data_IF_969488662064
#
_entry.id   IF_969488662064
#
_cell.length_a   1.000
_cell.length_b   1.000
_cell.length_c   1.000
_cell.angle_alpha   90.00
_cell.angle_beta   90.00
_cell.angle_gamma   90.00
#
_symmetry.space_group_name_H-M   'P 1'
#
loop_
_entity.id
_entity.type
_entity.pdbx_description
1 polymer ?
#
# COMPACT_ATOMS: atom_id res chain seq x y z
N UNK A 1 -64.43 4.17 20.24
CA UNK A 1 -62.50 5.33 20.22
C UNK A 1 -63.27 6.13 21.31
N UNK A 2 -62.09 6.39 22.95
CA UNK A 2 -62.73 7.11 23.58
C UNK A 2 -62.97 8.78 22.86
N UNK A 3 -64.04 9.00 23.88
CA UNK A 3 -63.91 10.73 23.16
C UNK A 3 -62.78 11.45 24.01
N UNK A 4 -62.44 13.02 23.01
CA UNK A 4 -61.54 13.60 23.33
C UNK A 4 -61.29 13.90 25.10
N UNK A 5 -62.60 14.50 25.64
CA UNK A 5 -62.75 14.67 27.20
C UNK A 5 -62.46 13.35 28.60
N UNK A 6 -62.51 12.21 27.56
CA UNK A 6 -62.45 11.00 28.14
C UNK A 6 -61.13 11.04 28.59
N UNK A 7 -60.12 11.04 27.30
CA UNK A 7 -58.83 10.98 27.12
C UNK A 7 -57.79 11.99 28.19
N UNK A 8 -58.66 13.04 27.90
CA UNK A 8 -57.61 14.27 28.51
C UNK A 8 -57.91 14.01 30.39
N UNK A 9 -59.29 13.64 30.95
CA UNK A 9 -59.57 13.30 32.20
C UNK A 9 -58.93 12.15 32.85
N UNK A 10 -58.56 10.89 31.82
CA UNK A 10 -57.49 9.93 32.18
C UNK A 10 -56.24 10.63 32.18
N UNK A 11 -55.22 11.49 31.10
CA UNK A 11 -54.23 12.01 31.54
C UNK A 11 -53.80 12.85 32.68
N UNK A 12 -55.12 13.19 32.94
CA UNK A 12 -55.23 14.07 33.85
C UNK A 12 -54.93 13.28 36.20
N UNK A 13 -56.05 12.04 35.47
CA UNK A 13 -55.96 11.32 36.91
C UNK A 13 -54.96 10.52 36.60
N UNK A 14 -53.87 10.37 36.03
CA UNK A 14 -52.39 9.78 35.46
C UNK A 14 -51.83 10.75 35.88
N UNK A 15 -51.54 12.12 36.05
CA UNK A 15 -50.63 13.38 36.30
C UNK A 15 -50.82 13.24 37.81
N UNK A 16 -52.18 13.18 38.20
CA UNK A 16 -52.00 13.58 39.82
C UNK A 16 -51.65 12.10 40.26
N UNK A 17 -51.56 11.00 39.93
CA UNK A 17 -51.79 9.77 40.89
C UNK A 17 -50.24 9.12 40.35
N UNK A 18 -49.39 9.62 39.12
CA UNK A 18 -48.01 9.64 39.13
C UNK A 18 -47.32 10.92 40.52
N UNK A 19 -48.16 11.96 40.90
CA UNK A 19 -47.40 12.63 41.59
C UNK A 19 -47.00 14.09 41.01
N UNK A 20 -47.21 14.00 39.77
CA UNK A 20 -46.77 15.40 38.56
C UNK A 20 -46.86 16.40 39.10
N UNK A 21 -48.34 16.31 39.48
CA UNK A 21 -48.71 17.76 40.03
C UNK A 21 -48.73 18.63 41.02
N UNK A 22 -48.35 17.60 41.67
CA UNK A 22 -47.99 18.04 43.39
C UNK A 22 -46.53 18.41 43.40
N UNK A 23 -45.63 17.96 42.65
CA UNK A 23 -44.24 18.58 42.55
C UNK A 23 -44.30 19.61 41.97
N UNK A 24 -45.00 20.29 40.79
CA UNK A 24 -45.17 21.30 40.19
C UNK A 24 -45.77 22.29 41.03
N UNK A 25 -46.90 21.79 41.49
CA UNK A 25 -47.28 23.06 42.20
C UNK A 25 -46.24 23.40 43.45
N UNK A 26 -45.70 22.55 44.36
CA UNK A 26 -44.55 22.81 44.79
C UNK A 26 -43.52 23.36 44.64
N UNK A 27 -43.04 23.33 43.15
CA UNK A 27 -42.06 24.16 42.37
C UNK A 27 -42.55 25.49 42.17
N UNK A 28 -44.21 25.96 41.85
CA UNK A 28 -44.34 26.99 41.61
C UNK A 28 -44.51 28.06 42.99
N UNK A 29 -45.06 27.18 43.98
CA UNK A 29 -45.13 27.94 45.33
C UNK A 29 -43.49 28.29 46.12
N UNK A 30 -42.67 27.51 45.85
CA UNK A 30 -41.50 27.74 45.72
C UNK A 30 -40.96 29.24 45.58
N UNK A 31 -41.02 29.22 44.17
CA UNK A 31 -40.83 30.49 43.21
C UNK A 31 -41.43 31.74 43.48
N UNK A 32 -42.68 31.40 44.06
CA UNK A 32 -43.88 32.33 44.35
C UNK A 32 -43.09 33.29 45.77
N UNK A 33 -42.66 32.45 46.69
CA UNK A 33 -42.30 32.70 48.01
C UNK A 33 -40.60 33.57 47.94
N UNK A 34 -40.05 33.46 46.62
CA UNK A 34 -38.76 33.90 46.71
C UNK A 34 -39.17 35.34 46.83
N UNK A 35 -38.11 36.31 47.73
CA UNK A 35 -38.18 37.72 47.50
C UNK A 35 -37.56 38.24 46.59
N UNK A 36 -36.53 37.95 46.02
CA UNK A 36 -35.83 38.49 44.72
C UNK A 36 -36.24 37.07 43.75
N UNK A 37 -37.08 37.65 42.72
CA UNK A 37 -37.26 36.90 41.81
C UNK A 37 -36.44 36.85 40.78
N UNK A 38 -36.13 34.91 40.78
CA UNK A 38 -35.14 35.04 39.46
C UNK A 38 -35.07 35.22 37.92
N UNK A 39 -34.02 35.74 37.16
CA UNK A 39 -33.93 36.05 35.90
C UNK A 39 -35.00 35.13 35.14
N UNK A 40 -34.50 33.64 34.81
CA UNK A 40 -34.98 32.30 34.49
C UNK A 40 -35.60 31.79 35.36
N UNK A 41 -37.02 32.16 35.82
CA UNK A 41 -38.07 30.75 36.34
C UNK A 41 -37.96 29.88 35.61
N UNK A 42 -37.88 28.97 34.14
CA UNK A 42 -38.03 27.80 34.07
C UNK A 42 -36.94 27.10 34.76
N UNK A 43 -35.63 28.08 35.10
CA UNK A 43 -34.09 26.82 35.53
C UNK A 43 -34.16 26.89 36.76
N UNK A 44 -34.66 27.74 37.51
CA UNK A 44 -35.18 27.83 38.73
C UNK A 44 -36.19 26.51 39.24
N UNK A 45 -37.51 26.66 38.54
CA UNK A 45 -38.47 25.63 38.73
C UNK A 45 -37.75 23.70 38.12
N UNK A 46 -36.88 23.94 36.97
CA UNK A 46 -36.17 22.55 37.20
C UNK A 46 -35.74 22.53 38.24
N UNK A 47 -34.67 22.99 38.70
CA UNK A 47 -33.61 22.83 39.83
C UNK A 47 -34.89 22.31 41.01
N UNK A 48 -35.69 23.34 41.57
CA UNK A 48 -36.70 22.63 42.50
C UNK A 48 -37.11 21.34 42.07
N UNK A 49 -37.78 21.02 40.85
CA UNK A 49 -38.68 19.56 40.40
C UNK A 49 -37.48 18.70 40.79
N UNK A 50 -35.87 18.75 40.38
CA UNK A 50 -35.11 17.87 40.26
C UNK A 50 -33.91 18.36 41.42
N UNK A 51 -33.97 17.73 42.95
CA UNK A 51 -32.86 18.63 43.94
C UNK A 51 -31.39 18.35 43.53
N UNK A 52 -31.13 17.06 42.91
CA UNK A 52 -29.76 16.48 42.52
C UNK A 52 -29.64 16.77 40.40
N UNK A 53 -30.05 17.42 39.83
CA UNK A 53 -29.82 17.59 38.55
C UNK A 53 -28.87 18.81 38.37
N UNK A 54 -27.86 17.95 37.42
CA UNK A 54 -26.72 19.43 37.75
C UNK A 54 -27.33 20.65 36.74
N UNK A 55 -26.72 21.65 37.07
CA UNK A 55 -26.69 23.00 36.86
C UNK A 55 -26.21 22.63 35.13
N UNK A 56 -26.87 24.02 34.08
CA UNK A 56 -26.13 23.89 32.89
C UNK A 56 -24.15 23.92 32.86
N UNK A 57 -24.10 24.80 34.15
CA UNK A 57 -22.61 24.98 34.34
C UNK A 57 -21.78 23.66 34.84
N UNK A 58 -22.84 22.95 35.28
CA UNK A 58 -22.00 21.44 35.79
C UNK A 58 -21.99 20.93 34.54
N UNK A 59 -23.01 21.13 33.83
CA UNK A 59 -23.13 19.86 32.36
C UNK A 59 -22.02 20.08 31.43
N UNK A 60 -22.04 21.43 31.13
CA UNK A 60 -20.69 22.17 30.88
C UNK A 60 -19.43 21.58 30.91
N UNK A 61 -18.92 21.65 32.33
CA UNK A 61 -17.86 21.28 33.09
C UNK A 61 -17.57 19.68 32.84
N UNK A 62 -18.98 18.91 32.67
CA UNK A 62 -18.67 17.78 33.03
C UNK A 62 -18.50 17.37 31.47
N UNK A 63 -19.02 18.18 30.05
CA UNK A 63 -18.89 17.50 28.92
C UNK A 63 -17.02 17.76 28.62
N UNK A 64 -17.16 19.17 29.46
CA UNK A 64 -15.35 19.42 28.88
C UNK A 64 -14.25 18.99 29.51
N UNK A 65 -14.95 18.39 31.06
CA UNK A 65 -13.55 16.88 31.38
C UNK A 65 -14.08 15.52 30.80
N UNK A 66 -15.25 15.45 30.27
CA UNK A 66 -15.41 14.10 29.06
C UNK A 66 -15.03 14.35 28.19
N UNK A 67 -14.64 15.40 27.17
CA UNK A 67 -13.85 15.19 26.25
C UNK A 67 -12.13 15.55 26.84
N UNK A 68 -11.91 16.27 27.27
CA UNK A 68 -10.54 16.05 27.84
C UNK A 68 -9.90 14.43 28.24
N UNK A 69 -10.55 13.62 29.16
CA UNK A 69 -10.20 12.44 29.54
C UNK A 69 -10.72 11.63 28.34
N UNK A 70 -11.64 11.79 27.21
CA UNK A 70 -10.87 11.30 25.78
C UNK A 70 -10.31 10.98 25.24
N UNK A 71 -9.77 12.60 24.75
CA UNK A 71 -8.66 12.95 24.31
C UNK A 71 -7.48 12.13 25.30
N UNK A 72 -7.16 12.06 26.29
CA UNK A 72 -6.49 11.53 27.62
C UNK A 72 -5.96 10.11 27.14
N UNK A 73 -7.11 9.36 27.06
CA UNK A 73 -7.92 8.10 26.67
C UNK A 73 -6.82 7.26 25.31
N UNK A 74 -7.21 8.60 24.29
CA UNK A 74 -6.93 7.98 23.23
C UNK A 74 -5.25 8.43 23.03
N UNK A 75 -4.58 9.26 23.10
CA UNK A 75 -3.76 9.59 23.44
C UNK A 75 -2.69 8.30 24.50
N UNK A 76 -3.26 7.99 25.79
CA UNK A 76 -2.59 6.98 26.24
C UNK A 76 -2.30 5.33 25.15
N UNK A 77 -3.76 5.30 24.74
CA UNK A 77 -4.06 4.16 23.93
C UNK A 77 -2.86 4.20 22.85
N UNK A 78 -2.74 5.25 22.38
CA UNK A 78 -1.59 5.35 21.11
C UNK A 78 -0.06 5.19 22.09
N UNK A 79 0.06 5.49 23.11
CA UNK A 79 1.60 5.25 23.83
C UNK A 79 1.36 3.51 24.04
N UNK A 80 0.68 3.40 24.79
CA UNK A 80 0.94 1.79 24.96
C UNK A 80 0.56 0.88 23.51
N UNK A 81 0.20 1.27 22.73
CA UNK A 81 0.41 0.82 21.72
C UNK A 81 1.80 0.79 20.84
N UNK A 82 2.22 1.91 20.85
CA UNK A 82 3.66 1.98 20.64
C UNK A 82 4.77 1.78 21.68
N UNK A 83 4.61 1.61 22.69
CA UNK A 83 5.62 0.85 24.18
C UNK A 83 5.44 -0.43 23.06
N UNK A 84 3.96 -1.23 23.02
CA UNK A 84 3.86 -3.20 22.58
C UNK A 84 4.06 -3.00 21.30
N UNK A 85 4.47 -2.42 20.28
CA UNK A 85 5.12 -2.34 18.74
C UNK A 85 6.35 -2.27 19.19
N UNK A 86 7.00 -1.93 20.11
CA UNK A 86 8.71 -1.15 20.14
C UNK A 86 9.24 -2.19 21.12
N UNK A 87 8.77 -3.34 21.46
CA UNK A 87 9.33 -4.29 22.32
C UNK A 87 9.81 -5.36 21.55
N UNK A 88 11.19 -5.41 21.42
CA UNK A 88 12.31 -6.14 20.53
C UNK A 88 12.63 -7.37 21.05
N UNK A 89 13.15 -8.29 20.52
CA UNK A 89 13.49 -9.63 21.06
C UNK A 89 14.68 -9.83 21.51
N UNK A 90 14.81 -10.33 22.57
CA UNK A 90 16.28 -9.74 22.75
C UNK A 90 17.23 -11.10 22.14
N UNK A 91 19.03 -10.96 21.92
CA UNK A 91 19.36 -11.61 20.81
C UNK A 91 19.47 -13.07 20.90
N UNK A 92 19.04 -13.79 22.15
CA UNK A 92 19.26 -14.96 22.51
C UNK A 92 17.60 -15.43 21.76
N UNK A 93 16.58 -14.63 21.63
CA UNK A 93 15.13 -14.44 20.95
C UNK A 93 15.39 -14.68 19.73
N UNK A 94 16.01 -13.87 19.18
CA UNK A 94 16.45 -13.75 17.83
C UNK A 94 17.13 -14.54 17.17
N UNK A 95 18.30 -14.97 17.81
CA UNK A 95 18.79 -16.43 17.11
C UNK A 95 18.00 -17.70 17.19
N UNK A 96 17.26 -18.27 18.62
CA UNK A 96 16.74 -19.17 18.34
C UNK A 96 15.00 -18.96 16.99
N UNK A 97 15.08 -17.97 17.24
CA UNK A 97 13.87 -17.45 15.84
C UNK A 97 14.37 -18.32 14.05
N UNK A 98 15.55 -17.09 14.15
CA UNK A 98 16.15 -17.71 13.05
C UNK A 98 16.34 -19.08 12.41
N UNK A 99 17.45 -19.72 13.64
CA UNK A 99 17.65 -20.90 14.27
C UNK A 99 16.54 -22.19 14.03
N UNK A 100 15.94 -21.92 14.65
CA UNK A 100 14.16 -22.66 14.42
C UNK A 100 13.74 -22.37 12.91
N UNK A 101 13.20 -21.07 12.50
CA UNK A 101 13.23 -20.66 11.04
C UNK A 101 13.68 -21.57 9.94
N UNK A 102 14.72 -21.43 10.26
CA UNK A 102 16.21 -21.80 9.37
C UNK A 102 15.42 -23.62 9.05
N UNK A 103 15.68 -24.09 9.78
CA UNK A 103 15.59 -26.00 10.43
C UNK A 103 14.19 -26.39 9.50
N UNK A 104 12.97 -25.34 10.15
CA UNK A 104 11.70 -25.89 9.66
C UNK A 104 11.60 -25.47 8.41
N UNK A 105 12.38 -24.42 7.92
CA UNK A 105 12.27 -24.19 6.23
C UNK A 105 13.06 -24.78 5.36
N UNK A 106 14.13 -25.26 5.87
CA UNK A 106 15.05 -26.76 5.30
C UNK A 106 13.92 -28.26 4.91
N UNK A 107 13.36 -28.33 6.33
CA UNK A 107 12.44 -29.53 6.51
C UNK A 107 11.20 -29.27 5.49
N UNK A 108 10.56 -28.28 4.47
CA UNK A 108 9.49 -27.83 4.09
C UNK A 108 10.10 -28.01 2.49
N UNK A 109 10.16 -29.37 2.15
CA UNK A 109 10.06 -29.90 0.72
C UNK A 109 9.30 -28.91 -0.22
N UNK A 110 8.08 -28.07 0.23
CA UNK A 110 7.16 -27.35 -0.40
C UNK A 110 7.76 -25.78 -0.94
N UNK A 111 8.74 -25.66 0.49
CA UNK A 111 9.59 -24.37 -0.11
C UNK A 111 10.38 -24.39 -1.10
N UNK A 112 10.05 -23.42 -2.14
CA UNK A 112 10.97 -23.11 -3.40
C UNK A 112 11.53 -21.55 -3.13
N UNK A 113 11.27 -20.74 -2.40
CA UNK A 113 12.15 -19.46 -1.83
C UNK A 113 13.49 -19.34 -2.28
N UNK A 114 13.75 -18.12 -3.06
CA UNK A 114 15.14 -17.81 -3.06
C UNK A 114 15.80 -17.73 -1.72
N UNK A 115 14.89 -17.10 -0.67
CA UNK A 115 15.68 -17.07 1.09
C UNK A 115 16.21 -18.73 1.14
N UNK A 116 15.44 -19.78 1.12
CA UNK A 116 15.86 -20.94 1.12
C UNK A 116 17.41 -21.69 0.99
N UNK A 117 16.96 -21.09 -0.96
CA UNK A 117 18.14 -21.32 -1.80
C UNK A 117 19.52 -20.70 -1.12
N UNK A 118 19.38 -19.36 -0.63
CA UNK A 118 20.98 -18.79 -0.29
C UNK A 118 21.16 -18.83 1.15
N UNK A 119 20.21 -18.65 1.97
CA UNK A 119 20.27 -18.70 3.34
C UNK A 119 20.58 -20.24 3.74
N UNK A 120 22.21 -20.55 3.86
CA UNK A 120 22.45 -21.53 4.17
C UNK A 120 23.31 -21.19 6.35
N UNK A 121 22.86 -22.66 6.63
CA UNK A 121 23.72 -22.55 8.07
C UNK A 121 24.68 -21.92 8.45
N UNK A 122 26.14 -21.93 7.46
CA UNK A 122 26.80 -21.46 7.50
C UNK A 122 26.54 -19.70 7.69
N UNK A 123 25.94 -19.15 6.63
CA UNK A 123 25.49 -17.48 6.16
C UNK A 123 24.65 -17.09 7.55
N UNK A 124 23.97 -18.13 8.27
CA UNK A 124 23.06 -17.44 9.41
C UNK A 124 23.74 -17.59 10.31
N UNK A 125 25.13 -18.39 10.39
CA UNK A 125 25.91 -18.45 11.68
C UNK A 125 26.68 -17.19 11.70
N UNK A 126 27.03 -16.48 10.31
CA UNK A 126 27.87 -15.34 10.32
C UNK A 126 26.57 -14.29 10.38
N UNK A 127 25.92 -14.06 9.92
CA UNK A 127 25.26 -12.80 9.90
C UNK A 127 23.89 -13.19 11.09
N UNK A 128 24.07 -14.21 11.85
CA UNK A 128 22.82 -13.94 13.07
C UNK A 128 22.88 -12.81 14.35
N UNK A 129 23.96 -12.47 14.55
CA UNK A 129 24.59 -11.32 15.67
C UNK A 129 24.71 -10.09 14.68
N UNK A 130 24.68 -9.87 13.46
CA UNK A 130 25.20 -8.84 13.00
C UNK A 130 23.75 -7.57 13.23
N UNK A 131 23.95 -6.16 13.46
CA UNK A 131 23.18 -4.96 13.06
C UNK A 131 23.43 -4.49 12.27
N UNK A 132 22.38 -3.18 11.91
CA UNK A 132 22.28 -2.26 11.30
C UNK A 132 23.13 -1.19 12.27
N UNK A 133 24.16 -0.03 11.59
CA UNK A 133 24.97 0.50 12.63
C UNK A 133 23.55 1.73 13.64
N UNK A 134 22.76 2.37 12.76
CA UNK A 134 21.67 3.60 12.37
C UNK A 134 20.77 2.81 13.68
N UNK A 135 19.98 1.83 12.98
CA UNK A 135 18.48 1.45 13.35
C UNK A 135 18.73 0.36 13.95
N UNK A 136 19.56 -0.72 14.04
CA UNK A 136 19.99 -2.01 15.00
C UNK A 136 18.91 -3.02 14.31
N UNK A 137 19.08 -2.59 12.89
CA UNK A 137 17.80 -4.14 12.82
C UNK A 137 19.18 -5.20 12.53
N UNK A 138 18.21 -6.21 12.74
CA UNK A 138 18.51 -7.89 12.60
C UNK A 138 18.27 -8.42 11.21
N UNK A 139 19.12 -9.74 11.15
CA UNK A 139 18.97 -10.64 10.04
C UNK A 139 17.58 -11.27 10.02
N UNK A 140 17.06 -11.47 11.48
CA UNK A 140 15.83 -11.81 11.75
C UNK A 140 14.53 -10.79 10.91
N UNK A 141 15.21 -9.26 11.24
CA UNK A 141 14.04 -8.13 10.71
C UNK A 141 13.80 -8.15 9.03
N UNK A 142 14.83 -8.97 8.15
CA UNK A 142 14.86 -9.09 6.78
C UNK A 142 14.28 -10.09 6.01
N UNK A 143 14.79 -11.87 7.16
CA UNK A 143 14.41 -12.89 7.02
C UNK A 143 12.82 -13.06 7.42
N UNK A 144 11.91 -12.92 8.50
CA UNK A 144 11.11 -13.09 9.33
C UNK A 144 9.91 -13.64 8.34
N UNK A 145 9.33 -12.82 7.22
CA UNK A 145 8.54 -13.19 6.25
C UNK A 145 8.68 -14.82 5.82
N UNK A 146 9.63 -14.38 4.70
CA UNK A 146 10.05 -15.73 4.44
C UNK A 146 10.27 -17.08 5.14
N UNK A 147 11.05 -16.95 6.57
CA UNK A 147 10.70 -18.42 7.43
C UNK A 147 9.31 -18.36 8.06
N UNK A 148 8.01 -17.30 8.24
CA UNK A 148 6.89 -17.91 8.01
C UNK A 148 6.34 -18.29 7.04
N UNK A 149 5.88 -17.25 6.09
CA UNK A 149 5.61 -17.79 4.41
C UNK A 149 6.26 -18.70 3.88
N UNK A 150 6.59 -19.55 3.90
CA UNK A 150 7.58 -20.99 3.33
C UNK A 150 6.81 -20.82 1.42
N UNK A 151 6.10 -20.38 1.35
CA UNK A 151 5.27 -20.17 -0.05
C UNK A 151 5.64 -18.71 -0.72
N UNK A 152 6.39 -17.66 -0.02
CA UNK A 152 6.70 -17.03 -0.46
C UNK A 152 7.97 -17.41 -2.18
N UNK A 153 7.62 -16.16 -2.81
CA UNK A 153 8.92 -17.14 -4.44
C UNK A 153 10.62 -16.27 -3.84
N UNK A 154 10.21 -15.10 -2.89
CA UNK A 154 11.58 -14.08 -2.19
C UNK A 154 11.72 -14.55 -0.81
N UNK A 155 11.05 -13.74 -0.08
CA UNK A 155 10.92 -14.42 1.50
C UNK A 155 12.15 -13.38 2.19
N UNK A 156 12.66 -12.44 1.61
CA UNK A 156 13.60 -11.40 1.90
C UNK A 156 13.34 -9.80 1.58
N UNK A 157 13.26 -9.23 2.72
CA UNK A 157 13.07 -7.83 2.80
C UNK A 157 14.28 -7.13 3.61
N UNK A 158 14.47 -5.69 2.81
CA UNK A 158 15.68 -5.16 3.84
C UNK A 158 14.63 -4.12 5.08
N UNK A 159 15.05 -4.27 5.91
CA UNK A 159 14.74 -3.52 7.46
C UNK A 159 14.81 -2.18 7.75
N UNK A 160 16.04 -1.80 6.92
CA UNK A 160 16.27 -0.14 6.82
C UNK A 160 17.53 -0.20 5.40
N UNK A 161 17.76 1.08 4.99
CA UNK A 161 18.63 0.84 3.83
C UNK A 161 20.21 0.62 3.95
N UNK A 162 20.60 -0.20 5.35
CA UNK A 162 21.87 -0.57 5.10
C UNK A 162 21.81 -2.16 5.50
N UNK A 163 20.57 -2.74 5.55
CA UNK A 163 20.84 -3.90 5.79
C UNK A 163 20.94 -4.25 4.17
N UNK A 164 20.99 -3.57 3.31
CA UNK A 164 21.41 -4.19 1.83
C UNK A 164 23.06 -4.24 2.00
N UNK A 165 23.98 -3.34 3.02
CA UNK A 165 25.42 -3.61 2.98
C UNK A 165 25.52 -4.38 3.81
N UNK A 166 25.15 -4.79 5.45
CA UNK A 166 25.56 -5.31 6.37
C UNK A 166 24.71 -6.79 6.06
N UNK A 167 24.14 -7.08 5.53
CA UNK A 167 23.70 -8.80 5.02
C UNK A 167 24.17 -8.41 3.38
N UNK A 168 25.19 -8.07 2.74
CA UNK A 168 25.19 -8.05 1.60
C UNK A 168 25.35 -9.80 1.13
N UNK A 169 25.96 -10.67 1.56
CA UNK A 169 26.53 -11.42 1.63
C UNK A 169 25.11 -12.82 1.54
N UNK A 170 23.79 -12.20 1.79
CA UNK A 170 22.57 -13.20 1.33
C UNK A 170 21.72 -12.20 0.44
N UNK A 171 22.02 -11.08 0.55
CA UNK A 171 21.10 -9.67 -0.21
C UNK A 171 21.69 -10.36 -2.04
N UNK A 172 22.79 -9.97 -1.86
CA UNK A 172 23.83 -9.81 -3.31
C UNK A 172 23.64 -11.63 -4.37
N UNK A 173 23.77 -12.41 -3.10
CA UNK A 173 23.38 -13.78 -4.63
C UNK A 173 21.66 -13.84 -5.00
N UNK A 174 20.83 -13.59 -3.93
CA UNK A 174 19.29 -13.23 -3.95
C UNK A 174 18.98 -12.00 -5.34
N UNK A 175 19.49 -10.97 -5.16
CA UNK A 175 19.31 -10.36 -6.07
C UNK A 175 19.92 -10.33 -8.04
N UNK A 176 21.47 -10.96 -7.54
CA UNK A 176 21.31 -11.31 -8.75
C UNK A 176 20.57 -12.34 -9.35
N UNK A 177 20.30 -13.50 -8.46
CA UNK A 177 19.03 -14.85 -8.59
C UNK A 177 18.08 -13.95 -9.69
N UNK A 178 17.42 -13.18 -8.96
CA UNK A 178 15.83 -12.35 -9.44
C UNK A 178 15.99 -11.15 -10.25
N UNK A 179 16.84 -10.16 -10.31
CA UNK A 179 17.11 -9.72 -11.44
C UNK A 179 17.75 -10.34 -12.61
N UNK A 180 18.71 -11.12 -12.46
CA UNK A 180 19.53 -12.19 -13.57
C UNK A 180 20.53 -11.13 -14.20
N UNK A 181 21.87 -11.41 -13.93
CA UNK A 181 23.14 -10.79 -14.28
C UNK A 181 23.22 -9.36 -13.81
N UNK A 182 22.71 -9.34 -12.97
CA UNK A 182 23.33 -7.91 -12.03
C UNK A 182 24.22 -8.78 -10.66
N UNK A 183 25.49 -8.40 -11.03
CA UNK A 183 26.43 -9.36 -10.07
C UNK A 183 26.61 -8.48 -8.79
N UNK A 184 27.80 -8.70 -8.17
CA UNK A 184 28.14 -8.29 -6.63
C UNK A 184 28.96 -6.77 -7.03
N UNK A 185 29.53 -6.64 -8.48
CA UNK A 185 30.33 -5.83 -9.07
C UNK A 185 29.29 -4.74 -9.81
N UNK A 186 28.25 -4.86 -10.16
CA UNK A 186 27.34 -4.31 -11.35
C UNK A 186 26.84 -3.30 -10.73
N UNK A 187 26.84 -2.10 -11.28
CA UNK A 187 26.11 -0.69 -10.67
C UNK A 187 25.09 -0.50 -11.52
N UNK A 188 23.72 0.49 -10.87
CA UNK A 188 22.71 0.79 -11.16
C UNK A 188 23.27 1.92 -12.42
N UNK A 189 22.75 2.38 -13.83
CA UNK A 189 23.20 3.07 -14.65
C UNK A 189 22.61 4.57 -13.62
N UNK A 190 22.98 6.10 -14.01
CA UNK A 190 22.10 7.11 -13.45
C UNK A 190 21.33 7.15 -14.32
N UNK A 191 19.88 7.60 -13.67
CA UNK A 191 18.88 8.23 -13.18
C UNK A 191 18.55 9.15 -15.09
N UNK A 192 17.70 8.07 -16.29
CA UNK A 192 17.45 8.83 -17.23
C UNK A 192 16.32 8.67 -17.52
N UNK A 193 15.40 9.33 -17.94
CA UNK A 193 14.05 9.47 -17.92
C UNK A 193 14.23 9.65 -19.89
N UNK A 194 14.98 9.43 -20.84
CA UNK A 194 15.10 9.34 -21.82
C UNK A 194 13.72 10.84 -22.71
N UNK A 195 13.37 10.37 -23.53
CA UNK A 195 12.57 11.27 -24.43
C UNK A 195 10.81 10.50 -24.52
N UNK A 196 10.15 10.65 -23.85
CA UNK A 196 8.70 10.00 -23.87
C UNK A 196 8.21 10.15 -25.20
N UNK A 197 8.27 11.34 -26.43
CA UNK A 197 8.30 11.43 -27.38
C UNK A 197 8.87 10.25 -28.93
N UNK A 198 10.11 9.33 -28.36
CA UNK A 198 10.40 8.51 -29.12
C UNK A 198 9.52 7.23 -28.65
N UNK A 199 8.37 6.87 -27.50
CA UNK A 199 7.66 5.98 -27.30
C UNK A 199 6.50 5.70 -28.15
N UNK A 200 6.56 4.54 -29.33
CA UNK A 200 5.54 4.81 -29.94
C UNK A 200 4.47 4.24 -29.09
N UNK A 201 2.94 4.51 -29.40
CA UNK A 201 1.31 3.91 -29.27
C UNK A 201 1.55 2.31 -30.05
N UNK A 202 1.53 1.56 -29.10
CA UNK A 202 1.82 0.06 -29.24
C UNK A 202 -0.12 -0.34 -30.01
N UNK A 203 -0.66 0.22 -29.54
CA UNK A 203 -1.74 -0.13 -29.99
C UNK A 203 -2.86 1.46 -30.56
N UNK A 204 -2.40 1.23 -31.92
CA UNK A 204 -2.99 2.79 -32.15
C UNK A 204 -4.44 2.26 -32.40
N UNK A 205 -4.96 1.56 -33.20
CA UNK A 205 -6.54 1.31 -33.39
C UNK A 205 -7.02 0.91 -32.00
N UNK A 206 -6.78 0.77 -30.79
CA UNK A 206 -7.04 0.19 -29.73
C UNK A 206 -7.55 -1.49 -29.40
N UNK A 207 -7.27 -2.33 -30.53
CA UNK A 207 -7.76 -3.76 -30.66
C UNK A 207 -7.56 -4.31 -29.47
N UNK A 208 -6.23 -4.48 -28.54
CA UNK A 208 -5.69 -4.83 -27.89
C UNK A 208 -5.94 -4.92 -26.40
N UNK A 209 -4.89 -3.38 -26.53
CA UNK A 209 -4.52 -3.17 -25.43
C UNK A 209 -5.91 -1.73 -24.67
N UNK A 210 -5.98 -2.50 -23.18
CA UNK A 210 -6.86 -1.99 -22.80
C UNK A 210 -6.85 -0.67 -21.75
N UNK A 211 -5.71 -0.72 -21.30
CA UNK A 211 -5.30 0.47 -20.43
C UNK A 211 -3.73 0.58 -20.43
N UNK A 212 -2.91 1.41 -19.62
CA UNK A 212 -1.42 1.53 -19.60
C UNK A 212 -1.33 1.84 -17.97
N UNK A 213 -0.48 1.76 -17.57
CA UNK A 213 0.53 2.24 -16.07
C UNK A 213 1.57 2.22 -16.22
N UNK A 214 2.41 2.97 -15.24
CA UNK A 214 3.93 3.11 -15.21
C UNK A 214 3.55 3.50 -13.77
N UNK A 215 4.64 2.70 -12.92
CA UNK A 215 4.52 2.52 -11.26
C UNK A 215 6.08 2.68 -11.01
N UNK A 216 6.12 3.90 -9.95
CA UNK A 216 7.65 3.85 -9.33
C UNK A 216 7.06 3.48 -7.76
N UNK A 217 8.28 2.44 -6.69
CA UNK A 217 8.56 2.71 -5.67
C UNK A 217 9.65 3.76 -5.10
N UNK A 218 9.32 4.54 -4.40
CA UNK A 218 10.60 5.21 -3.22
C UNK A 218 10.52 5.40 -2.38
N UNK A 219 11.45 5.58 -1.44
CA UNK A 219 12.12 5.96 0.27
C UNK A 219 12.22 6.51 0.51
N UNK A 220 11.76 7.70 1.09
CA UNK A 220 12.54 8.70 1.43
C UNK A 220 13.57 8.81 2.48
N UNK A 221 14.57 9.77 2.22
CA UNK A 221 16.09 9.81 3.25
C UNK A 221 16.20 10.16 4.40
N UNK A 222 16.61 9.56 5.09
CA UNK A 222 16.75 9.68 6.15
C UNK A 222 15.60 8.85 7.49
N UNK A 223 14.84 8.29 6.28
CA UNK A 223 13.78 7.43 7.11
C UNK A 223 14.49 5.52 6.88
N UNK A 224 14.39 4.63 8.18
CA UNK A 224 14.11 3.12 7.42
C UNK A 224 12.59 2.94 7.10
N UNK A 225 12.94 1.65 6.87
CA UNK A 225 11.73 0.91 6.28
C UNK A 225 10.69 0.62 7.01
N UNK A 226 9.77 0.16 6.60
CA UNK A 226 8.46 0.16 7.86
C UNK A 226 8.91 -0.64 8.76
N UNK A 227 9.51 -1.95 9.10
CA UNK A 227 10.03 -3.23 10.25
C UNK A 227 10.55 -1.82 11.38
N UNK A 228 10.76 -1.01 10.84
CA UNK A 228 11.97 -0.30 12.09
C UNK A 228 11.48 1.28 12.15
N UNK A 229 10.80 1.86 11.15
CA UNK A 229 9.75 3.35 11.40
C UNK A 229 8.75 3.12 12.92
N UNK A 230 9.14 4.47 12.81
CA UNK A 230 8.16 5.08 14.53
C UNK A 230 6.55 5.58 14.08
N UNK A 231 5.96 5.41 14.75
CA UNK A 231 4.33 5.99 14.03
C UNK A 231 4.54 7.14 13.42
N UNK A 232 5.46 8.42 14.41
CA UNK A 232 5.69 9.94 14.40
C UNK A 232 6.62 9.73 12.86
N UNK A 233 6.98 9.08 12.39
CA UNK A 233 7.65 8.80 11.16
C UNK A 233 6.80 8.74 10.00
N UNK A 234 5.50 7.97 10.45
CA UNK A 234 5.02 7.51 9.38
C UNK A 234 4.15 8.80 8.88
N UNK A 235 3.73 9.72 10.26
CA UNK A 235 2.93 10.97 10.38
C UNK A 235 3.93 11.81 9.21
N UNK A 236 5.05 12.17 9.36
CA UNK A 236 6.23 12.87 9.33
C UNK A 236 5.86 12.44 7.56
N UNK A 237 6.30 11.45 7.16
CA UNK A 237 6.27 11.16 5.49
C UNK A 237 5.14 11.65 5.21
N UNK A 238 3.85 11.21 5.41
CA UNK A 238 2.38 11.90 5.44
C UNK A 238 2.41 13.03 4.89
N UNK A 239 2.95 13.98 5.93
CA UNK A 239 3.44 15.76 5.91
C UNK A 239 3.74 16.32 4.39
N UNK A 240 4.98 15.21 4.58
CA UNK A 240 6.27 16.10 3.33
C UNK A 240 5.43 15.69 1.63
N UNK A 241 4.77 14.82 2.07
CA UNK A 241 3.77 14.61 0.78
C UNK A 241 2.67 15.68 0.38
N UNK A 242 1.84 15.95 1.77
CA UNK A 242 0.77 16.75 1.42
C UNK A 242 1.65 18.27 1.13
N UNK A 243 2.82 18.42 1.48
CA UNK A 243 3.41 19.41 1.23
C UNK A 243 3.74 19.26 -0.53
N UNK A 244 4.40 18.22 -0.65
CA UNK A 244 5.12 18.00 -1.69
C UNK A 244 3.66 18.33 -2.90
N UNK A 245 2.75 17.80 -2.86
CA UNK A 245 1.70 17.60 -3.71
C UNK A 245 0.96 19.10 -3.77
N UNK A 246 1.02 20.17 -3.19
CA UNK A 246 0.77 21.29 -3.24
C UNK A 246 0.99 21.94 -4.56
N UNK A 247 2.73 21.58 -5.32
CA UNK A 247 3.28 22.13 -6.12
C UNK A 247 2.96 21.62 -7.54
N UNK A 248 1.82 20.37 -7.50
CA UNK A 248 1.57 19.44 -8.49
C UNK A 248 0.99 21.00 -9.83
N UNK A 249 1.25 20.13 -10.96
CA UNK A 249 0.66 21.08 -11.92
C UNK A 249 -0.64 21.18 -12.12
N UNK A 250 -1.82 22.06 -12.31
CA UNK A 250 -3.42 22.22 -12.62
C UNK A 250 -3.75 20.79 -12.59
N UNK A 251 -3.24 19.74 -14.19
CA UNK A 251 -3.71 19.01 -14.52
C UNK A 251 -3.76 17.88 -13.12
N UNK A 252 -2.41 17.64 -12.85
CA UNK A 252 -2.05 16.53 -11.79
C UNK A 252 -3.09 17.02 -10.29
N UNK A 253 -3.61 18.13 -9.93
CA UNK A 253 -3.84 18.54 -8.72
C UNK A 253 -5.72 17.39 -8.33
N UNK A 254 -5.26 17.60 -7.18
CA UNK A 254 -6.04 16.01 -6.37
C UNK A 254 -6.51 16.22 -5.33
N UNK A 255 -6.71 14.96 -4.60
CA UNK A 255 -7.23 15.11 -3.31
C UNK A 255 -6.37 14.17 -2.31
N UNK A 256 -5.86 14.44 -1.43
CA UNK A 256 -4.60 13.16 -0.64
C UNK A 256 -6.08 12.71 0.61
N UNK A 257 -6.33 11.40 0.85
CA UNK A 257 -7.07 10.94 1.81
C UNK A 257 -6.18 10.29 2.80
N UNK A 258 -6.14 10.61 3.84
CA UNK A 258 -5.63 10.04 5.00
C UNK A 258 -6.59 8.79 5.25
N UNK A 259 -6.23 7.05 5.75
CA UNK A 259 -6.50 6.71 5.82
C UNK A 259 -7.57 6.40 7.40
N UNK A 260 -7.20 6.53 8.13
CA UNK A 260 -7.72 6.79 9.43
C UNK A 260 -8.76 7.59 9.45
N UNK A 261 -8.93 8.41 8.45
CA UNK A 261 -10.14 9.82 8.32
C UNK A 261 -11.27 9.09 6.84
N UNK A 262 -11.06 8.34 6.76
CA UNK A 262 -11.68 8.12 5.45
C UNK A 262 -12.83 6.80 5.99
N UNK A 263 -13.72 7.38 4.99
CA UNK A 263 -15.35 7.56 5.47
C UNK A 263 -15.76 6.34 4.38
N UNK A 264 -16.63 5.41 5.02
CA UNK A 264 -16.84 4.18 4.20
C UNK A 264 -17.16 4.39 2.96
N UNK A 265 -18.12 5.10 2.59
CA UNK A 265 -18.20 5.45 1.28
C UNK A 265 -17.38 5.62 0.40
N UNK A 266 -16.08 6.75 0.60
CA UNK A 266 -15.35 6.75 -0.12
C UNK A 266 -14.07 5.32 -0.52
N UNK A 267 -14.03 5.12 1.00
CA UNK A 267 -13.01 3.51 1.08
C UNK A 267 -13.60 2.67 0.00
N UNK A 268 -15.09 2.31 -0.13
CA UNK A 268 -15.58 1.43 -0.65
C UNK A 268 -15.32 2.09 -2.67
N UNK A 269 -15.83 3.23 -3.26
CA UNK A 269 -14.89 3.98 -4.23
C UNK A 269 -13.74 3.69 -4.69
N UNK A 270 -12.76 4.00 -3.72
CA UNK A 270 -11.51 3.86 -3.79
C UNK A 270 -11.27 2.16 -4.24
N UNK A 271 -11.80 1.33 -3.31
CA UNK A 271 -11.92 -0.49 -3.85
C UNK A 271 -12.18 -0.73 -4.44
N UNK A 272 -13.72 -0.47 -5.23
CA UNK A 272 -14.02 -0.98 -6.30
C UNK A 272 -13.79 -0.55 -7.59
N UNK A 273 -12.59 0.63 -7.61
CA UNK A 273 -12.43 1.56 -8.48
C UNK A 273 -10.57 0.78 -9.10
N UNK A 274 -10.08 -0.38 -7.88
CA UNK A 274 -9.12 -0.28 -7.91
C UNK A 274 -7.54 0.12 -7.85
N UNK A 275 -8.32 1.61 -7.38
CA UNK A 275 -6.78 2.39 -6.96
C UNK A 275 -6.89 2.30 -5.27
N UNK A 276 -7.38 1.79 -4.60
CA UNK A 276 -6.69 1.84 -3.20
C UNK A 276 -5.87 0.38 -2.80
N UNK A 277 -5.02 0.49 -2.06
CA UNK A 277 -3.83 -0.62 -2.04
C UNK A 277 -4.43 -1.89 -1.35
N UNK A 278 -4.43 -2.97 -0.81
CA UNK A 278 -5.08 -4.42 -0.65
C UNK A 278 -4.89 -4.30 0.84
N UNK A 279 -5.59 -3.96 2.09
CA UNK A 279 -5.34 -4.09 3.42
C UNK A 279 -4.65 -5.68 3.78
N UNK A 280 -3.68 -5.59 4.64
CA UNK A 280 -2.90 -6.60 5.42
C UNK A 280 -2.77 -7.53 4.17
N UNK A 281 -1.85 -7.44 3.59
CA UNK A 281 -0.81 -8.58 3.13
C UNK A 281 -0.13 -9.39 4.13
N UNK A 282 -0.06 -10.91 4.06
CA UNK A 282 0.12 -11.75 5.29
C UNK A 282 1.86 -11.54 5.00
N UNK A 283 2.75 -11.69 4.10
CA UNK A 283 3.74 -11.55 3.81
C UNK A 283 4.49 -10.23 4.43
N UNK A 284 3.98 -8.56 4.26
CA UNK A 284 3.75 -7.70 4.39
C UNK A 284 3.76 -7.61 6.18
N UNK A 285 2.67 -8.31 6.64
CA UNK A 285 2.29 -8.36 7.96
C UNK A 285 3.85 -9.43 8.69
N UNK A 286 3.98 -10.39 8.29
CA UNK A 286 5.40 -10.99 8.64
C UNK A 286 6.34 -10.24 8.79
N UNK A 287 6.92 -9.11 7.86
CA UNK A 287 7.83 -8.49 7.34
C UNK A 287 8.03 -7.57 8.47
N UNK A 288 6.34 -6.90 9.01
CA UNK A 288 6.32 -6.29 10.41
C UNK A 288 6.32 -4.44 9.47
N UNK A 289 5.90 -4.79 8.08
CA UNK A 289 5.22 -3.52 7.55
C UNK A 289 4.45 -2.49 7.60
N UNK A 290 3.43 -3.64 8.16
CA UNK A 290 1.77 -3.12 9.14
C UNK A 290 1.85 -2.05 10.06
N UNK A 291 2.80 -2.17 10.53
CA UNK A 291 3.19 -1.38 12.19
C UNK A 291 2.55 -0.15 12.51
N UNK A 292 1.67 0.28 13.47
CA UNK A 292 0.70 1.18 13.72
C UNK A 292 -0.42 1.40 12.44
N UNK A 293 -0.41 0.81 12.18
CA UNK A 293 -1.55 1.12 10.74
C UNK A 293 -2.84 1.46 11.36
N UNK A 294 -3.69 2.58 11.20
CA UNK A 294 -3.67 2.79 9.15
C UNK A 294 -2.40 4.05 9.48
N UNK A 295 -1.74 4.30 10.62
CA UNK A 295 -1.13 5.72 10.90
C UNK A 295 -0.46 6.18 10.14
N UNK A 296 -0.56 7.73 8.96
CA UNK A 296 0.04 7.98 8.07
C UNK A 296 -0.06 7.44 7.15
N UNK A 297 -1.23 6.14 6.39
CA UNK A 297 -1.30 5.95 5.04
C UNK A 297 -2.10 6.52 4.53
N UNK A 298 -2.08 7.06 3.46
CA UNK A 298 -2.38 7.84 2.47
C UNK A 298 -2.72 7.05 1.31
N UNK A 299 -3.85 7.55 0.47
CA UNK A 299 -3.75 7.52 -1.20
C UNK A 299 -4.03 9.42 -1.83
N UNK A 300 -3.27 9.85 -2.61
CA UNK A 300 -3.58 10.59 -3.53
C UNK A 300 -4.60 10.23 -4.96
N UNK A 301 -5.48 10.77 -5.39
CA UNK A 301 -6.08 11.13 -6.52
C UNK A 301 -6.17 12.43 -7.22
N UNK A 302 -5.74 12.27 -8.40
CA UNK A 302 -6.09 13.76 -9.48
C UNK A 302 -7.61 13.54 -9.68
N UNK A 303 -8.08 14.88 -10.21
CA UNK A 303 -9.51 14.64 -10.37
C UNK A 303 -10.13 13.96 -11.43
N UNK A 304 -8.98 13.60 -12.95
CA UNK A 304 -9.06 12.79 -13.70
C UNK A 304 -8.66 11.37 -13.30
N UNK A 305 -8.32 11.09 -12.08
CA UNK A 305 -7.90 9.47 -11.79
C UNK A 305 -6.67 8.33 -12.39
N UNK A 306 -5.97 9.70 -12.86
CA UNK A 306 -5.02 8.96 -13.75
C UNK A 306 -3.28 9.28 -13.41
N UNK A 307 -3.20 9.86 -12.15
CA UNK A 307 -2.22 9.82 -11.42
C UNK A 307 -2.30 9.35 -9.73
N UNK A 308 -1.81 8.72 -9.20
CA UNK A 308 -2.02 7.81 -8.02
C UNK A 308 -0.77 7.96 -7.00
N UNK A 309 -0.99 8.31 -5.63
CA UNK A 309 0.21 7.80 -4.80
C UNK A 309 0.04 7.39 -3.49
N UNK A 310 0.44 6.25 -3.50
CA UNK A 310 0.08 5.67 -2.13
C UNK A 310 1.09 5.84 -1.17
N UNK A 311 0.77 6.24 0.02
CA UNK A 311 1.43 6.74 0.87
C UNK A 311 1.67 6.02 2.04
N UNK A 312 3.04 4.92 2.57
CA UNK A 312 2.94 4.47 3.49
C UNK A 312 2.99 3.00 3.47
N UNK A 313 2.42 2.12 2.30
CA UNK A 313 2.28 1.18 1.88
C UNK A 313 3.22 0.04 2.33
N UNK A 314 3.51 -0.71 0.91
CA UNK A 314 4.60 -1.57 1.24
C UNK A 314 6.64 -1.03 0.99
N UNK A 315 6.46 0.47 -0.01
CA UNK A 315 7.63 1.29 0.57
C UNK A 315 6.73 2.53 0.73
N UNK A 316 7.44 3.63 1.06
CA UNK A 316 7.06 4.89 1.85
C UNK A 316 6.18 5.38 0.88
N UNK A 317 6.59 5.47 -0.53
CA UNK A 317 5.85 6.33 -1.96
C UNK A 317 5.70 4.87 -2.84
N UNK A 318 4.77 4.52 -3.24
CA UNK A 318 4.16 4.41 -4.65
C UNK A 318 3.52 5.34 -5.68
N UNK A 319 4.13 5.48 -6.29
CA UNK A 319 3.58 6.76 -7.55
C UNK A 319 3.36 6.40 -8.30
N UNK A 320 2.37 6.52 -9.15
CA UNK A 320 1.78 5.47 -10.07
C UNK A 320 0.61 6.84 -11.24
N UNK A 321 1.35 6.61 -12.71
CA UNK A 321 0.33 7.31 -13.43
C UNK A 321 -0.55 6.13 -14.48
N UNK A 322 -1.53 6.52 -14.99
CA UNK A 322 -2.19 5.49 -15.67
C UNK A 322 -3.58 5.89 -16.25
N UNK A 323 -3.99 4.75 -17.61
CA UNK A 323 -5.04 5.53 -18.30
C UNK A 323 -5.37 4.44 -19.08
N UNK A 324 -6.74 4.88 -19.83
CA UNK A 324 -7.33 4.24 -20.96
C UNK A 324 -6.38 3.87 -22.48
N UNK A 325 -6.31 2.66 -22.86
CA UNK A 325 -5.94 2.91 -24.09
C UNK A 325 -4.00 2.49 -23.93
N UNK A 326 -3.20 2.85 -25.16
CA UNK A 326 -2.18 2.25 -25.51
C UNK A 326 -0.79 3.44 -25.25
N UNK A 327 -1.50 4.61 -24.76
CA UNK A 327 -1.14 6.01 -24.83
C UNK A 327 0.27 5.73 -23.46
N UNK A 328 1.49 5.21 -23.84
CA UNK A 328 2.57 5.25 -23.07
C UNK A 328 3.39 6.38 -22.55
N UNK A 329 3.35 6.83 -24.48
CA UNK A 329 4.31 8.73 -24.42
C UNK A 329 3.36 9.50 -23.21
N UNK A 330 2.31 9.57 -23.06
CA UNK A 330 1.60 10.03 -22.74
C UNK A 330 1.79 9.93 -20.46
N UNK A 331 1.13 8.69 -20.60
CA UNK A 331 1.59 8.02 -19.35
C UNK A 331 2.71 8.47 -18.42
N UNK A 332 3.85 8.38 -19.56
CA UNK A 332 5.20 8.31 -18.98
C UNK A 332 5.45 10.02 -19.13
N UNK A 333 5.33 10.79 -19.54
CA UNK A 333 5.65 12.10 -19.42
C UNK A 333 4.71 12.82 -18.36
N UNK A 334 3.37 11.99 -18.10
CA UNK A 334 2.90 13.02 -16.82
C UNK A 334 3.42 12.19 -15.44
N UNK A 335 3.80 10.81 -15.74
CA UNK A 335 4.35 10.19 -14.42
C UNK A 335 5.91 11.00 -14.32
N UNK A 336 6.79 11.60 -15.33
CA UNK A 336 8.23 11.80 -15.03
C UNK A 336 7.81 13.60 -14.39
N UNK A 337 6.94 14.21 -14.78
CA UNK A 337 6.39 15.50 -14.42
C UNK A 337 6.04 15.57 -13.04
N UNK A 338 4.98 14.28 -12.68
CA UNK A 338 4.82 14.47 -11.00
C UNK A 338 6.15 13.82 -10.57
N UNK A 339 6.44 12.94 -10.35
CA UNK A 339 8.20 12.58 -9.73
C UNK A 339 8.77 13.48 -9.81
N UNK A 340 8.85 14.06 -11.14
CA UNK A 340 9.99 15.40 -10.54
C UNK A 340 9.64 16.63 -10.18
N UNK A 341 8.30 16.48 -9.56
CA UNK A 341 7.55 17.52 -8.66
C UNK A 341 7.67 16.81 -6.99
N UNK A 342 7.59 16.16 -6.90
CA UNK A 342 7.70 15.56 -5.52
C UNK A 342 9.57 15.67 -5.38
N UNK A 343 9.95 15.09 -6.17
CA UNK A 343 11.92 15.07 -5.92
C UNK A 343 12.39 16.37 -5.46
N UNK A 344 11.20 17.50 -5.43
CA UNK A 344 11.66 18.73 -4.74
C UNK A 344 11.55 18.83 -2.96
N UNK A 345 10.76 18.11 -3.19
CA UNK A 345 10.14 18.14 -1.57
C UNK A 345 10.48 16.98 -0.82
N UNK A 346 10.99 15.57 -1.55
CA UNK A 346 10.97 14.51 -0.63
C UNK A 346 12.45 14.26 -1.15
N UNK A 347 13.61 14.31 -0.37
CA UNK A 347 15.07 13.72 -1.18
C UNK A 347 14.68 11.53 -1.12
N UNK A 348 14.76 11.56 -2.34
CA UNK A 348 14.54 9.63 -2.31
C UNK A 348 15.79 9.13 -2.18
N UNK A 349 15.89 7.95 -1.59
CA UNK A 349 17.23 7.12 -1.20
C UNK A 349 17.21 6.27 -2.35
N UNK A 350 18.54 6.34 -2.98
CA UNK A 350 19.44 6.28 -3.92
C UNK A 350 20.86 6.13 -3.20
N UNK A 351 21.04 5.09 -3.88
CA UNK A 351 22.10 3.86 -3.64
C UNK A 351 22.93 3.69 -4.78
N UNK A 352 24.65 4.33 -4.99
CA UNK A 352 25.23 3.84 -6.61
C UNK A 352 25.36 2.50 -6.88
N UNK A 353 25.41 1.63 -6.33
CA UNK A 353 25.37 0.32 -6.72
C UNK A 353 23.84 -0.32 -7.36
N UNK A 354 22.66 0.34 -6.28
CA UNK A 354 21.37 -0.35 -5.76
C UNK A 354 20.40 0.36 -6.60
N UNK A 355 21.03 1.29 -7.09
CA UNK A 355 19.55 2.47 -7.45
C UNK A 355 18.89 2.89 -6.27
N UNK A 356 17.50 3.22 -6.68
CA UNK A 356 16.70 3.75 -5.94
C UNK A 356 16.48 2.24 -4.84
N UNK A 357 16.28 2.55 -3.38
CA UNK A 357 16.31 1.83 -2.56
C UNK A 357 15.26 1.53 -2.10
N UNK A 358 14.43 0.43 -1.94
CA UNK A 358 13.17 -0.33 -1.61
C UNK A 358 13.32 -1.21 -0.43
N UNK A 359 11.73 -1.01 0.19
CA UNK A 359 11.90 -2.40 0.96
C UNK A 359 11.78 -4.30 0.70
N UNK A 360 11.67 -4.19 -0.51
CA UNK A 360 11.76 -5.66 -1.03
C UNK A 360 12.91 -5.44 -2.29
N UNK A 361 14.02 -6.64 -2.12
CA UNK A 361 14.64 -6.42 -3.16
C UNK A 361 14.44 -6.38 -4.58
N UNK A 362 13.23 -7.21 -4.98
CA UNK A 362 13.07 -6.97 -6.14
C UNK A 362 11.95 -5.69 -7.24
N UNK A 363 12.14 -4.73 -5.78
CA UNK A 363 12.01 -3.15 -6.60
C UNK A 363 13.11 -1.72 -6.72
N UNK A 364 14.38 -3.05 -6.64
CA UNK A 364 15.36 -2.16 -6.87
C UNK A 364 15.74 -1.04 -8.21
N UNK A 365 16.63 -0.61 -8.29
CA UNK A 365 17.46 0.29 -9.66
C UNK A 365 16.42 1.32 -9.84
N UNK A 366 16.02 1.26 -11.03
CA UNK A 366 14.65 2.54 -11.16
C UNK A 366 13.84 2.26 -10.04
N UNK A 367 13.04 0.95 -9.98
CA UNK A 367 12.58 0.69 -9.05
C UNK A 367 10.86 0.62 -9.90
N UNK A 368 11.19 1.09 -11.14
CA UNK A 368 9.74 0.87 -12.77
C UNK A 368 9.09 -0.27 -12.91
N UNK A 369 8.07 -0.37 -12.59
CA UNK A 369 7.09 -1.24 -13.27
C UNK A 369 6.17 -0.63 -14.56
N UNK A 370 6.26 -0.86 -15.88
CA UNK A 370 5.64 -0.23 -16.93
C UNK A 370 4.60 -1.74 -17.13
N UNK A 371 3.35 -1.54 -17.39
CA UNK A 371 2.45 -2.38 -17.69
C UNK A 371 1.17 -2.29 -18.46
N UNK A 372 0.56 -3.00 -19.20
CA UNK A 372 -0.65 -2.91 -20.21
C UNK A 372 -1.51 -4.09 -19.25
N UNK A 373 -3.21 -3.60 -19.25
CA UNK A 373 -3.85 -4.51 -19.45
C UNK A 373 -4.04 -4.65 -20.88
N UNK A 374 -4.15 -5.92 -21.28
CA UNK A 374 -3.82 -6.66 -22.31
C UNK A 374 -4.62 -7.78 -23.36
N UNK A 375 -5.59 -7.97 -24.10
CA UNK A 375 -6.36 -9.03 -24.44
C UNK A 375 -5.53 -9.72 -26.08
N UNK A 376 -4.86 -11.17 -25.61
CA UNK A 376 -4.53 -11.70 -26.65
C UNK A 376 -5.10 -13.11 -27.10
N UNK A 377 -6.68 -13.30 -27.24
CA UNK A 377 -7.04 -14.58 -27.01
C UNK A 377 -6.48 -15.69 -28.03
N UNK A 378 -5.96 -15.60 -29.23
CA UNK A 378 -4.92 -16.40 -29.48
C UNK A 378 -3.90 -16.99 -28.85
N UNK A 379 -3.04 -15.96 -28.37
CA UNK A 379 -1.33 -16.43 -27.73
C UNK A 379 -2.12 -16.93 -26.28
N UNK A 380 -2.74 -16.35 -25.66
CA UNK A 380 -2.99 -16.74 -24.06
C UNK A 380 -3.38 -18.17 -24.22
N UNK A 381 -4.32 -18.72 -25.24
CA UNK A 381 -5.11 -19.99 -25.58
C UNK A 381 -3.82 -20.99 -25.72
N UNK A 382 -2.93 -20.83 -26.00
CA UNK A 382 -1.29 -21.74 -25.99
C UNK A 382 -0.07 -20.93 -25.29
N UNK A 383 -0.60 -21.61 -23.65
CA UNK A 383 0.43 -20.89 -22.73
C UNK A 383 1.82 -20.84 -22.85
N UNK A 384 2.15 -21.91 -23.44
CA UNK A 384 3.89 -22.71 -23.43
C UNK A 384 4.28 -21.53 -24.63
N UNK A 385 4.12 -21.17 -25.76
CA UNK A 385 4.31 -20.23 -26.49
C UNK A 385 4.27 -18.88 -26.08
N UNK A 386 3.31 -18.27 -24.73
CA UNK A 386 2.95 -16.91 -24.60
C UNK A 386 4.37 -17.00 -23.45
N UNK A 387 4.36 -17.88 -22.66
CA UNK A 387 5.45 -17.75 -21.48
C UNK A 387 6.64 -17.47 -22.53
N UNK A 388 7.20 -18.31 -23.53
CA UNK A 388 7.95 -18.32 -23.93
C UNK A 388 8.46 -16.87 -25.32
N UNK A 389 7.44 -16.41 -25.70
CA UNK A 389 7.25 -15.23 -25.86
C UNK A 389 7.28 -13.89 -25.04
N UNK A 390 7.27 -14.28 -23.89
CA UNK A 390 7.27 -13.37 -22.18
C UNK A 390 9.42 -13.34 -22.30
N UNK A 391 8.94 -14.46 -22.14
CA UNK A 391 10.73 -14.85 -21.78
C UNK A 391 11.81 -14.32 -22.79
N UNK A 392 11.59 -14.36 -24.04
CA UNK A 392 12.33 -13.62 -25.21
C UNK A 392 12.15 -12.35 -24.90
N UNK A 393 11.07 -11.46 -24.56
CA UNK A 393 10.84 -10.63 -24.28
C UNK A 393 11.02 -9.80 -23.17
N UNK A 394 11.63 -10.45 -22.17
CA UNK A 394 12.02 -10.00 -20.73
C UNK A 394 10.16 -9.19 -20.19
N UNK A 395 9.79 -9.95 -20.30
CA UNK A 395 8.07 -9.43 -19.62
C UNK A 395 8.29 -10.53 -18.47
N UNK A 396 7.07 -9.56 -18.16
CA UNK A 396 6.75 -10.97 -16.51
C UNK A 396 4.74 -10.74 -16.98
N UNK A 397 4.13 -11.60 -17.15
CA UNK A 397 2.61 -11.83 -17.43
C UNK A 397 1.95 -12.29 -16.03
N UNK A 398 1.13 -11.56 -15.48
CA UNK A 398 0.09 -11.69 -14.53
C UNK A 398 -1.38 -11.60 -14.73
N UNK A 399 -2.23 -11.95 -13.83
CA UNK A 399 -3.01 -11.77 -13.62
C UNK A 399 -3.91 -10.37 -13.56
N UNK A 400 -5.24 -10.25 -14.15
CA UNK A 400 -5.56 -8.78 -13.86
C UNK A 400 -5.61 -7.62 -11.93
N UNK A 401 -5.64 -8.31 -11.45
CA UNK A 401 -5.40 -8.54 -9.58
C UNK A 401 -4.12 -8.71 -9.36
N UNK A 402 -3.12 -8.62 -10.30
CA UNK A 402 -1.78 -8.49 -9.90
C UNK A 402 -1.10 -9.91 -9.42
N UNK A 403 -0.32 -9.90 -8.57
CA UNK A 403 0.55 -11.38 -8.37
C UNK A 403 -0.28 -12.32 -7.52
N UNK A 404 -0.20 -13.33 -8.22
CA UNK A 404 -1.13 -14.62 -7.87
C UNK A 404 -2.07 -14.47 -7.99
N UNK A 405 -2.93 -13.70 -8.88
CA UNK A 405 -4.46 -13.97 -9.43
C UNK A 405 -4.52 -14.35 -11.10
N UNK A 406 -5.93 -15.46 -10.95
CA UNK A 406 -6.23 -15.83 -12.36
C UNK A 406 -6.31 -14.94 -13.52
N UNK A 407 -5.96 -15.86 -14.36
CA UNK A 407 -6.34 -14.97 -16.01
C UNK A 407 -7.64 -15.32 -16.71
N UNK A 408 -8.65 -15.52 -15.49
CA UNK A 408 -10.24 -15.93 -15.93
C UNK A 408 -11.08 -15.47 -16.74
N UNK A 409 -10.93 -14.19 -16.70
CA UNK A 409 -11.35 -12.73 -17.87
C UNK A 409 -10.79 -12.61 -19.20
N UNK A 410 -9.30 -13.67 -19.42
CA UNK A 410 -9.14 -13.24 -21.01
C UNK A 410 -7.81 -12.28 -20.63
N UNK A 411 -7.73 -11.29 -19.50
CA UNK A 411 -7.20 -9.83 -19.30
C UNK A 411 -6.00 -10.33 -19.04
N UNK A 412 -4.54 -9.66 -19.38
CA UNK A 412 -3.27 -10.18 -19.37
C UNK A 412 -2.44 -8.89 -18.78
N UNK A 413 -1.71 -9.18 -17.30
CA UNK A 413 -1.10 -7.44 -17.14
C UNK A 413 0.51 -8.27 -17.40
N UNK A 414 0.76 -7.59 -18.61
CA UNK A 414 2.06 -7.62 -19.22
C UNK A 414 3.12 -6.57 -18.89
N UNK A 415 3.85 -7.07 -18.18
CA UNK A 415 5.24 -6.05 -18.23
C UNK A 415 6.68 -5.91 -17.63
N UNK A 416 6.99 -4.79 -17.46
CA UNK A 416 8.81 -5.30 -17.68
C UNK A 416 8.99 -6.19 -16.23
N UNK A 417 9.79 -7.50 -16.94
CA UNK A 417 10.40 -7.92 -15.85
C UNK A 417 11.53 -7.00 -14.58
N UNK A 418 12.64 -6.90 -15.45
CA UNK A 418 13.26 -6.57 -14.91
C UNK A 418 13.79 -4.68 -14.19
N UNK A 419 14.10 -4.54 -13.49
CA UNK A 419 14.57 -3.23 -12.95
C UNK A 419 15.71 -2.08 -12.66
N UNK A 420 16.65 -3.51 -12.50
CA UNK A 420 18.23 -2.58 -12.33
C UNK A 420 18.66 -3.51 -13.17
N UNK A 421 19.88 -2.38 -13.33
CA UNK A 421 21.04 -2.61 -14.07
C UNK A 421 20.39 -2.23 -15.56
N UNK A 422 19.53 -0.91 -15.95
CA UNK A 422 18.96 -0.35 -16.97
C UNK A 422 18.67 0.54 -16.20
N UNK A 423 18.50 2.08 -17.13
CA UNK A 423 17.90 2.93 -16.90
C UNK A 423 16.39 3.26 -16.66
N UNK A 424 15.99 3.96 -16.56
CA UNK A 424 14.08 4.20 -16.41
C UNK A 424 13.95 4.21 -17.90
N UNK A 425 14.14 5.00 -18.77
CA UNK A 425 13.73 5.07 -20.03
C UNK A 425 14.11 3.43 -21.10
N UNK A 426 15.36 2.52 -20.85
CA UNK A 426 15.56 1.64 -21.29
C UNK A 426 14.14 0.62 -20.52
N UNK A 427 13.98 0.70 -19.04
CA UNK A 427 12.89 -0.23 -18.15
C UNK A 427 11.63 -0.29 -19.28
N UNK A 428 11.18 1.22 -20.12
CA UNK A 428 10.22 1.44 -20.36
C UNK A 428 9.77 0.76 -22.19
N UNK A 429 11.15 1.49 -22.31
CA UNK A 429 11.41 0.63 -23.80
C UNK A 429 11.43 -0.89 -23.93
N UNK A 430 12.03 -1.47 -23.26
CA UNK A 430 11.65 -3.40 -22.61
C UNK A 430 10.26 -3.67 -22.94
N UNK A 431 9.23 -2.92 -22.29
CA UNK A 431 8.18 -2.92 -22.17
C UNK A 431 7.09 -3.36 -23.26
N UNK A 432 7.79 -1.21 -23.79
CA UNK A 432 7.34 -1.47 -25.41
C UNK A 432 6.90 -1.91 -26.59
N UNK A 433 8.44 -2.65 -26.78
CA UNK A 433 9.28 -3.29 -27.44
C UNK A 433 8.54 -5.07 -27.64
N UNK A 434 8.47 -5.68 -26.40
CA UNK A 434 8.16 -6.69 -26.16
C UNK A 434 6.28 -6.45 -25.77
N UNK A 435 5.63 -5.43 -25.86
CA UNK A 435 4.09 -5.72 -26.28
C UNK A 435 4.22 -6.04 -27.71
N UNK A 436 4.68 -4.52 -28.11
CA UNK A 436 4.32 -5.12 -29.27
C UNK A 436 4.82 -5.71 -30.17
N UNK A 437 5.82 -6.83 -29.68
CA UNK A 437 6.11 -8.12 -30.55
C UNK A 437 5.29 -9.02 -29.91
N UNK A 438 4.10 -9.19 -29.07
CA UNK A 438 3.07 -10.36 -28.68
C UNK A 438 2.11 -9.77 -29.26
N UNK A 439 1.18 -8.38 -29.45
CA UNK A 439 0.79 -7.88 -30.67
C UNK A 439 0.45 -8.44 -31.90
N UNK A 440 1.80 -8.62 -32.14
CA UNK A 440 2.74 -8.61 -33.78
C UNK A 440 2.10 -10.55 -33.91
N UNK A 441 2.27 -11.13 -33.18
CA UNK A 441 2.01 -12.72 -32.61
C UNK A 441 1.01 -13.14 -32.27
N UNK A 442 -0.04 -12.11 -32.07
CA UNK A 442 -1.51 -12.83 -31.99
C UNK A 442 -1.90 -12.28 -33.41
N UNK A 443 -1.68 -11.14 -33.99
CA UNK A 443 -2.22 -11.04 -34.80
C UNK A 443 -1.86 -12.08 -36.88
N UNK A 444 -0.46 -12.42 -36.13
CA UNK A 444 -0.14 -13.85 -37.10
C UNK A 444 -1.19 -15.01 -36.44
N UNK A 445 -1.47 -15.22 -35.93
CA UNK A 445 -2.25 -16.59 -35.13
C UNK A 445 -3.80 -16.25 -35.53
N UNK A 446 -3.88 -14.62 -35.50
CA UNK A 446 -5.06 -14.48 -36.10
C UNK A 446 -5.50 -14.74 -37.70
N UNK A 447 -4.41 -14.43 -38.98
CA UNK A 447 -4.34 -14.22 -39.97
C UNK A 447 -4.55 -15.65 -40.28
N UNK A 448 -4.02 -16.96 -39.38
CA UNK A 448 -3.71 -18.41 -39.94
C UNK A 448 -2.78 -18.83 -40.80
N UNK A 449 -1.71 -17.78 -40.65
CA UNK A 449 -0.30 -17.80 -40.60
C UNK A 449 0.75 -18.89 -39.82
N UNK A 450 0.11 -18.89 -38.88
CA UNK A 450 0.99 -19.36 -37.81
C UNK A 450 0.86 -20.79 -37.63
N UNK A 451 -0.24 -21.34 -38.46
CA UNK A 451 -0.38 -22.84 -39.34
C UNK A 451 0.39 -23.71 -39.84
N UNK A 452 0.64 -22.88 -41.13
CA UNK A 452 1.26 -23.14 -42.20
C UNK A 452 3.13 -23.14 -41.73
N UNK A 453 3.23 -22.38 -40.94
CA UNK A 453 4.80 -22.20 -40.40
C UNK A 453 5.20 -23.63 -39.28
N UNK A 454 4.07 -24.14 -38.78
CA UNK A 454 4.40 -25.21 -37.87
C UNK A 454 3.88 -26.61 -38.54
N UNK A 455 3.42 -26.88 -39.55
CA UNK A 455 3.24 -27.55 -40.49
C UNK A 455 4.42 -28.23 -41.15
N UNK A 456 5.30 -27.22 -41.71
CA UNK A 456 6.62 -26.90 -41.88
C UNK A 456 8.02 -27.36 -41.40
N UNK A 457 7.60 -26.46 -40.14
CA UNK A 457 8.50 -27.18 -39.39
C UNK A 457 8.37 -28.85 -38.59
N UNK A 458 7.71 -28.89 -38.26
CA UNK A 458 7.04 -30.48 -37.94
C UNK A 458 7.16 -31.50 -39.34
N UNK A 459 7.04 -31.10 -40.63
CA UNK A 459 7.62 -31.91 -41.72
C UNK A 459 9.35 -32.06 -42.09
N UNK A 460 9.57 -30.63 -41.34
CA UNK A 460 10.84 -30.87 -41.61
C UNK A 460 11.85 -32.09 -40.20
N UNK A 461 11.42 -31.70 -39.06
CA UNK A 461 11.66 -32.61 -38.05
C UNK A 461 11.23 -34.37 -38.33
N UNK A 462 9.86 -34.62 -39.22
CA UNK A 462 9.61 -35.87 -39.32
C UNK A 462 10.92 -36.59 -40.65
N UNK A 463 11.56 -35.50 -41.31
CA UNK A 463 12.08 -36.17 -42.37
C UNK A 463 13.85 -36.32 -42.12
N UNK A 464 14.61 -36.05 -40.59
CA UNK A 464 15.67 -36.79 -40.28
C UNK A 464 15.08 -37.68 -39.23
#
# INVERSE_FOLDING_TARGET
>A
MASLDQKREAFRKYLESAGAIDCLSKALIRLYQEDHKPEDACKFIRQVLCENCPTDEQVAESMEELAAARKRIQQLERENRGLLLNVRRTASETNLALETGLQEMAEDEGCYSLLKTHLTQELLDKLKEMKTPEYKSTLLDCVQSGLKNRDSHVGLYAADPMAYSVFADLFNPLIEEYHTGFGADDKQPELSWGEPTELENVDPEGQYVISTRVRCARSVEGFPFHPRMQEDQYEAIYEKVQAALQDLPEELQGELHLLETLDASKKLELTEGHYLFKECDRFLEEAKANRFFPAGRAIFLNEAKTFVVWVNEEDHLRIISMQDGADIAQVYQRFITALNTLDKHIPFQRDERLGYLTFCPTNLGTAIRASVHIRLPKLSSDKARMDEAAATNKLQIRGVHGEHTDTGDGILDVSNKRRLGLTEFEAIKEMVEGVKALIELEKQLESGDGEAANEAAGEAEAAE
#
